data_IF_234565865455
#
_entry.id   IF_234565865455
#
_cell.length_a   1.000
_cell.length_b   1.000
_cell.length_c   1.000
_cell.angle_alpha   90.00
_cell.angle_beta   90.00
_cell.angle_gamma   90.00
#
_symmetry.space_group_name_H-M   'P 1'
#
loop_
_entity.id
_entity.type
_entity.pdbx_description
1 polymer ?
#
# COMPACT_ATOMS: atom_id res chain seq x y z
N UNK A 1 -0.10 -7.75 -18.77
CA UNK A 1 -1.79 -7.49 -18.19
C UNK A 1 -1.87 -6.58 -17.48
N UNK A 2 -3.65 -6.20 -17.50
CA UNK A 2 -3.88 -5.08 -16.48
C UNK A 2 -4.21 -6.24 -14.99
N UNK A 3 -3.95 -5.28 -14.06
CA UNK A 3 -3.70 -6.73 -12.88
C UNK A 3 -5.10 -6.81 -12.49
N UNK A 4 -6.45 -6.16 -12.79
CA UNK A 4 -7.90 -6.76 -13.09
C UNK A 4 -8.13 -7.69 -13.43
N UNK A 5 -7.38 -8.27 -14.74
CA UNK A 5 -7.63 -9.43 -15.54
C UNK A 5 -7.58 -10.64 -14.32
N UNK A 6 -5.89 -10.59 -13.93
CA UNK A 6 -5.81 -11.52 -13.13
C UNK A 6 -6.43 -11.58 -11.97
N UNK A 7 -7.02 -10.30 -10.88
CA UNK A 7 -7.31 -10.45 -9.97
C UNK A 7 -9.41 -10.93 -10.32
N UNK A 8 -10.03 -11.31 -11.81
CA UNK A 8 -10.94 -12.20 -12.11
C UNK A 8 -10.25 -13.02 -12.12
N UNK A 9 -9.80 -14.01 -12.36
CA UNK A 9 -8.76 -15.46 -12.01
C UNK A 9 -9.16 -15.65 -11.13
N UNK A 10 -8.35 -15.00 -10.10
CA UNK A 10 -8.32 -15.86 -8.57
C UNK A 10 -7.99 -14.67 -7.87
N UNK A 11 -9.30 -14.03 -6.79
CA UNK A 11 -9.31 -13.26 -6.38
C UNK A 11 -8.31 -12.81 -5.31
N UNK A 12 -7.27 -12.04 -5.18
CA UNK A 12 -6.37 -11.62 -4.74
C UNK A 12 -5.27 -11.76 -5.34
N UNK A 13 -4.88 -12.39 -6.12
CA UNK A 13 -3.65 -12.49 -6.66
C UNK A 13 -2.86 -11.51 -7.57
N UNK A 14 -3.53 -10.46 -7.71
CA UNK A 14 -3.14 -9.43 -7.88
C UNK A 14 -1.99 -8.80 -6.75
N UNK A 15 -2.78 -9.18 -5.58
CA UNK A 15 -2.32 -8.36 -4.23
C UNK A 15 -0.90 -9.40 -4.04
N UNK A 16 -0.89 -10.52 -4.47
CA UNK A 16 0.58 -11.24 -4.30
C UNK A 16 1.50 -10.56 -5.27
N UNK A 17 1.10 -10.41 -6.18
CA UNK A 17 2.58 -9.65 -7.15
C UNK A 17 3.25 -8.41 -6.55
N UNK A 18 2.12 -7.93 -5.36
CA UNK A 18 2.47 -6.81 -4.93
C UNK A 18 2.89 -6.65 -3.20
N UNK A 19 3.28 -7.87 -3.08
CA UNK A 19 4.05 -8.60 -2.10
C UNK A 19 3.70 -8.50 -1.00
N UNK A 20 2.20 -8.27 -0.56
CA UNK A 20 1.03 -7.96 0.30
C UNK A 20 0.36 -9.26 0.91
N UNK A 21 1.16 -9.44 1.14
CA UNK A 21 0.97 -11.39 1.98
C UNK A 21 -0.42 -11.46 3.13
N UNK A 22 -0.16 -10.64 3.80
CA UNK A 22 -1.29 -10.55 5.16
C UNK A 22 -2.41 -10.16 4.49
N UNK A 23 -3.08 -9.58 3.53
CA UNK A 23 -4.31 -9.13 2.75
C UNK A 23 -4.54 -10.03 1.63
N UNK A 24 -3.54 -10.55 0.54
CA UNK A 24 -3.65 -11.21 -0.41
C UNK A 24 -3.97 -12.93 0.05
N UNK A 25 -3.27 -13.54 1.01
CA UNK A 25 -3.32 -14.89 1.41
C UNK A 25 -5.04 -15.18 1.94
N UNK A 26 -5.61 -14.16 3.04
CA UNK A 26 -6.98 -14.49 3.09
C UNK A 26 -7.70 -14.88 2.38
N UNK A 27 -7.84 -13.68 1.26
CA UNK A 27 -8.30 -13.69 0.31
C UNK A 27 -8.28 -15.04 -1.06
N UNK A 28 -7.35 -14.84 -1.39
CA UNK A 28 -6.46 -16.49 -2.48
C UNK A 28 -7.17 -17.46 -1.63
N UNK A 29 -7.03 -17.92 -0.61
CA UNK A 29 -7.76 -19.05 0.66
C UNK A 29 -8.69 -18.95 0.30
N UNK A 30 -9.78 -17.88 0.63
CA UNK A 30 -10.94 -18.33 0.50
C UNK A 30 -11.74 -18.25 -1.05
N UNK A 31 -10.91 -17.70 -1.60
CA UNK A 31 -11.28 -17.60 -3.05
C UNK A 31 -11.14 -19.42 -3.69
N UNK A 32 -10.18 -20.04 -3.27
CA UNK A 32 -9.77 -21.52 -3.45
C UNK A 32 -10.99 -21.98 -2.80
N UNK A 33 -11.20 -21.86 -1.38
CA UNK A 33 -12.37 -22.90 -1.15
C UNK A 33 -13.51 -22.62 -1.42
N UNK A 34 -14.25 -21.22 -2.14
CA UNK A 34 -15.30 -21.50 -2.44
C UNK A 34 -15.27 -22.24 -3.97
N UNK A 35 -14.41 -21.41 -4.91
CA UNK A 35 -13.79 -22.20 -6.44
C UNK A 35 -14.27 -23.91 -6.16
N UNK A 36 -13.47 -24.75 -5.13
CA UNK A 36 -13.42 -26.22 -4.72
C UNK A 36 -14.89 -26.73 -4.28
N UNK A 37 -15.59 -25.88 -3.51
CA UNK A 37 -16.66 -25.73 -3.00
C UNK A 37 -18.04 -26.22 -4.03
N UNK A 38 -17.99 -25.07 -4.90
CA UNK A 38 -18.20 -24.96 -6.43
C UNK A 38 -18.34 -26.64 -7.37
N UNK A 39 -17.07 -26.27 -7.56
CA UNK A 39 -16.99 -27.60 -8.51
C UNK A 39 -17.08 -29.14 -7.64
N UNK A 40 -17.24 -29.44 -6.53
CA UNK A 40 -17.82 -30.16 -6.01
C UNK A 40 -19.25 -29.95 -5.88
N UNK A 41 -19.98 -29.35 -5.66
CA UNK A 41 -21.35 -29.16 -5.96
C UNK A 41 -21.76 -29.47 -7.31
N UNK A 42 -21.09 -29.41 -8.15
CA UNK A 42 -21.93 -29.45 -9.68
C UNK A 42 -21.44 -31.03 -9.96
N UNK A 43 -20.28 -31.37 -9.98
CA UNK A 43 -19.48 -32.62 -10.38
C UNK A 43 -20.43 -33.90 -9.15
N UNK A 44 -20.68 -33.80 -7.85
CA UNK A 44 -21.36 -34.65 -7.25
C UNK A 44 -23.26 -34.62 -7.53
N UNK A 45 -23.62 -33.66 -8.20
CA UNK A 45 -24.87 -34.02 -8.58
C UNK A 45 -25.78 -34.25 -7.52
N UNK A 46 -25.53 -33.84 -6.31
CA UNK A 46 -26.42 -34.99 -5.05
C UNK A 46 -27.81 -33.81 -5.24
N UNK A 47 -28.91 -34.69 -4.68
CA UNK A 47 -29.98 -34.38 -4.96
C UNK A 47 -30.01 -33.80 -3.45
N UNK A 48 -31.13 -32.46 -3.50
CA UNK A 48 -31.02 -31.81 -2.09
C UNK A 48 -29.81 -30.43 -1.98
N UNK A 49 -28.94 -30.05 -2.80
CA UNK A 49 -28.12 -29.04 -2.69
C UNK A 49 -28.50 -28.10 -3.48
N UNK A 50 -29.61 -28.03 -4.18
CA UNK A 50 -29.92 -27.20 -4.98
C UNK A 50 -30.21 -25.69 -4.59
N UNK A 51 -28.86 -25.22 -5.27
CA UNK A 51 -27.99 -23.81 -4.82
C UNK A 51 -26.89 -23.27 -4.14
N UNK A 52 -26.37 -24.71 -3.52
CA UNK A 52 -25.12 -24.45 -3.14
C UNK A 52 -23.91 -23.79 -4.21
N UNK A 53 -23.73 -24.34 -4.85
CA UNK A 53 -23.01 -23.97 -6.15
C UNK A 53 -23.43 -22.30 -6.50
N UNK A 54 -24.54 -21.91 -6.10
CA UNK A 54 -24.98 -20.81 -6.71
C UNK A 54 -24.88 -19.76 -5.55
N UNK A 55 -24.68 -20.42 -4.04
CA UNK A 55 -23.89 -19.27 -2.96
C UNK A 55 -22.62 -19.39 -2.96
N UNK A 56 -22.20 -20.94 -3.69
CA UNK A 56 -20.51 -20.47 -3.37
C UNK A 56 -19.81 -19.73 -5.01
N UNK A 57 -20.66 -19.66 -5.91
CA UNK A 57 -20.52 -18.46 -7.17
C UNK A 57 -20.44 -17.31 -6.45
N UNK A 58 -21.39 -16.78 -5.96
CA UNK A 58 -21.93 -15.53 -5.45
C UNK A 58 -21.19 -15.62 -4.32
N UNK A 59 -20.59 -16.45 -3.41
CA UNK A 59 -19.20 -15.95 -2.31
C UNK A 59 -18.09 -15.19 -3.02
N UNK A 60 -17.98 -16.26 -4.44
CA UNK A 60 -16.53 -15.83 -4.91
C UNK A 60 -16.28 -14.69 -5.76
N UNK A 61 -17.84 -14.57 -6.14
CA UNK A 61 -17.77 -12.91 -6.83
C UNK A 61 -17.56 -11.70 -5.97
N UNK A 62 -18.32 -11.80 -5.01
CA UNK A 62 -18.22 -10.92 -3.86
C UNK A 62 -16.40 -11.20 -3.48
N UNK A 63 -15.98 -11.98 -3.23
CA UNK A 63 -14.48 -11.96 -2.84
C UNK A 63 -13.60 -11.54 -3.83
N UNK A 64 -14.16 -11.23 -5.18
CA UNK A 64 -13.56 -10.57 -6.51
C UNK A 64 -13.76 -9.33 -6.07
N UNK A 65 -15.01 -8.97 -5.96
CA UNK A 65 -15.29 -7.45 -5.58
C UNK A 65 -14.58 -6.71 -4.07
N UNK A 66 -14.59 -7.37 -3.42
CA UNK A 66 -13.28 -7.13 -2.29
C UNK A 66 -12.47 -7.28 -2.62
N UNK A 67 -11.22 -8.11 -3.38
CA UNK A 67 -10.41 -7.74 -3.90
C UNK A 67 -9.61 -6.56 -4.83
N UNK A 68 -11.19 -6.32 -5.90
CA UNK A 68 -10.70 -5.32 -6.56
C UNK A 68 -11.17 -4.21 -5.46
N UNK A 69 -11.50 -3.44 -4.56
CA UNK A 69 -12.01 -2.56 -3.88
C UNK A 69 -10.41 -2.50 -2.91
N UNK A 70 -9.84 -3.62 -2.31
CA UNK A 70 -9.23 -3.62 -1.57
C UNK A 70 -7.75 -2.91 -2.43
N UNK A 71 -7.48 -4.01 -4.28
CA UNK A 71 -6.53 -3.23 -4.71
C UNK A 71 -6.80 -1.60 -4.83
N UNK A 72 -8.05 -1.05 -5.61
CA UNK A 72 -8.21 -0.29 -5.75
C UNK A 72 -8.06 1.10 -4.78
N UNK A 73 -7.99 0.89 -3.67
CA UNK A 73 -8.44 1.63 -2.23
C UNK A 73 -6.47 1.92 -2.10
N UNK A 74 -5.97 0.74 -2.36
CA UNK A 74 -4.54 0.68 -2.51
C UNK A 74 -3.67 0.96 -3.21
N UNK A 75 -4.31 1.53 -4.97
CA UNK A 75 -3.45 2.19 -5.79
C UNK A 75 -3.51 3.62 -5.15
N UNK A 76 -4.44 3.94 -5.18
CA UNK A 76 -5.15 5.53 -4.51
C UNK A 76 -3.90 5.76 -3.66
N UNK A 77 -4.00 4.94 -2.53
CA UNK A 77 -2.98 5.21 -1.66
C UNK A 77 -1.84 5.50 -2.15
N UNK A 78 -1.32 4.42 -3.04
CA UNK A 78 0.13 4.71 -3.51
C UNK A 78 0.01 5.84 -4.98
N UNK A 79 -0.82 6.46 -5.05
CA UNK A 79 -0.23 7.51 -5.92
C UNK A 79 0.39 8.68 -5.29
N UNK A 80 1.87 8.58 -5.10
CA UNK A 80 2.55 9.81 -5.07
C UNK A 80 2.43 11.30 -5.92
N UNK A 81 2.29 11.98 -5.94
CA UNK A 81 1.91 13.25 -6.98
C UNK A 81 3.42 14.03 -6.80
N UNK A 82 4.20 13.08 -7.99
CA UNK A 82 6.01 13.58 -8.26
C UNK A 82 5.59 15.02 -8.30
N UNK A 83 4.81 15.78 -8.96
CA UNK A 83 4.61 17.29 -8.63
C UNK A 83 4.44 18.24 -7.53
N UNK A 84 3.52 17.88 -6.31
CA UNK A 84 3.38 17.58 -5.32
C UNK A 84 4.84 17.35 -4.26
N UNK A 85 4.84 16.44 -4.29
CA UNK A 85 6.36 16.14 -3.69
C UNK A 85 7.87 16.59 -3.54
N UNK A 86 7.75 17.17 -5.26
CA UNK A 86 8.68 18.41 -5.19
C UNK A 86 8.47 19.75 -5.14
N UNK A 87 7.40 20.20 -5.24
CA UNK A 87 6.74 21.31 -4.50
C UNK A 87 7.50 21.38 -3.03
N UNK A 88 6.94 20.07 -1.96
CA UNK A 88 7.42 20.28 -0.44
C UNK A 88 8.48 20.16 -0.74
N UNK A 89 9.42 19.53 -1.65
CA UNK A 89 10.87 19.43 -1.30
C UNK A 89 11.36 20.70 -1.25
N UNK A 90 11.14 21.07 -2.70
CA UNK A 90 11.81 22.39 -2.62
C UNK A 90 10.84 23.85 -1.63
N UNK A 91 9.99 23.61 -1.33
CA UNK A 91 9.09 24.69 0.13
C UNK A 91 10.23 24.33 1.48
N UNK A 92 10.84 22.97 1.61
CA UNK A 92 10.93 22.61 2.79
C UNK A 92 12.53 23.11 2.91
N UNK A 93 13.36 22.74 1.66
CA UNK A 93 14.28 23.16 1.42
C UNK A 93 14.82 24.70 1.58
N UNK A 94 13.83 25.11 0.93
CA UNK A 94 13.72 26.87 0.85
C UNK A 94 13.86 27.54 2.19
N UNK A 95 12.66 26.77 2.77
CA UNK A 95 12.28 27.26 4.48
C UNK A 95 13.72 27.43 5.03
N UNK A 96 14.28 26.29 5.35
CA UNK A 96 15.66 25.42 5.75
C UNK A 96 16.61 26.87 5.38
N UNK A 97 17.12 27.08 3.82
CA UNK A 97 18.31 27.69 3.54
C UNK A 97 18.19 29.42 4.34
N UNK A 98 16.34 29.88 4.42
CA UNK A 98 16.08 31.46 4.97
C UNK A 98 15.93 30.87 6.97
N UNK A 99 16.68 29.90 7.34
CA UNK A 99 16.87 29.86 8.58
C UNK A 99 15.52 29.68 9.23
N UNK A 100 14.38 29.96 8.26
CA UNK A 100 12.90 29.79 8.77
C UNK A 100 12.80 27.98 9.33
N UNK A 101 13.34 27.51 10.74
CA UNK A 101 13.23 26.17 11.46
C UNK A 101 11.78 25.66 11.40
N UNK A 102 10.81 26.37 11.49
CA UNK A 102 9.49 26.04 12.42
C UNK A 102 8.56 25.70 10.76
N UNK A 103 9.06 26.35 9.79
CA UNK A 103 8.20 26.55 8.39
C UNK A 103 9.19 25.18 7.65
N UNK A 104 10.12 25.00 7.68
CA UNK A 104 11.03 23.82 7.02
C UNK A 104 10.91 22.69 7.71
N UNK A 105 10.26 22.22 9.26
CA UNK A 105 10.21 21.34 9.66
C UNK A 105 8.77 20.99 9.20
N UNK A 106 7.72 21.70 9.47
CA UNK A 106 6.19 21.68 8.72
C UNK A 106 6.18 21.24 7.34
N UNK A 107 6.85 21.72 6.71
CA UNK A 107 7.29 20.79 4.98
C UNK A 107 7.83 19.98 4.94
N UNK A 108 8.56 19.84 5.62
CA UNK A 108 9.39 18.01 5.85
C UNK A 108 8.55 17.04 6.41
N UNK A 109 7.60 17.69 6.70
CA UNK A 109 6.48 16.68 8.13
C UNK A 109 5.67 16.11 6.99
N UNK A 110 4.92 17.52 5.82
CA UNK A 110 3.94 17.10 5.03
C UNK A 110 4.85 16.37 4.18
N UNK A 111 6.01 16.53 3.42
CA UNK A 111 6.64 15.58 2.70
C UNK A 111 6.57 14.19 3.10
N UNK A 112 6.99 14.05 4.02
CA UNK A 112 6.79 12.52 4.72
C UNK A 112 5.76 11.88 4.41
N UNK A 113 4.72 12.74 4.88
CA UNK A 113 3.30 12.40 4.94
C UNK A 113 2.76 12.14 3.81
N UNK A 114 3.34 12.79 2.07
CA UNK A 114 3.17 12.75 1.29
C UNK A 114 4.23 11.18 0.55
N UNK A 115 5.04 11.37 1.03
CA UNK A 115 5.94 10.34 0.52
C UNK A 115 7.04 9.61 1.90
N UNK A 116 6.18 8.53 2.47
CA UNK A 116 6.58 7.92 3.56
C UNK A 116 7.63 7.09 3.00
N UNK A 117 8.06 6.42 1.90
CA UNK A 117 8.67 5.64 1.60
C UNK A 117 10.44 6.06 0.61
N UNK A 118 10.05 7.74 0.81
CA UNK A 118 11.23 8.64 0.06
C UNK A 118 12.12 8.60 1.16
N UNK A 119 13.30 8.15 0.96
CA UNK A 119 14.87 8.34 1.83
C UNK A 119 15.39 10.09 1.79
N UNK A 120 14.78 10.37 0.86
CA UNK A 120 15.21 12.00 1.00
C UNK A 120 14.09 12.97 1.77
N UNK A 121 12.99 12.65 1.89
CA UNK A 121 12.19 13.10 2.85
C UNK A 121 12.61 12.74 4.67
N UNK A 122 12.87 11.77 5.22
CA UNK A 122 13.47 11.41 6.38
C UNK A 122 14.99 12.27 6.24
N UNK A 123 15.86 12.37 5.53
CA UNK A 123 17.03 12.65 5.18
C UNK A 123 17.10 14.67 6.09
N UNK A 124 15.86 15.27 4.98
CA UNK A 124 15.46 16.45 5.35
C UNK A 124 15.11 17.19 6.80
N UNK A 125 13.87 15.73 6.64
CA UNK A 125 13.71 16.25 8.29
C UNK A 125 14.65 16.19 9.54
N UNK A 126 15.92 14.92 9.08
CA UNK A 126 16.91 14.77 10.06
C UNK A 126 18.11 16.15 10.27
N UNK A 127 17.88 16.56 9.11
CA UNK A 127 18.42 18.03 8.55
C UNK A 127 18.03 19.08 9.44
N UNK A 128 17.01 19.23 9.37
CA UNK A 128 16.09 20.45 10.10
C UNK A 128 15.91 20.24 11.59
N UNK A 129 15.78 18.69 11.79
CA UNK A 129 15.67 18.66 13.41
C UNK A 129 16.90 18.85 14.44
N UNK A 130 18.24 18.64 13.58
CA UNK A 130 19.59 18.69 14.05
C UNK A 130 20.05 20.49 14.04
N UNK A 131 19.28 21.50 12.69
CA UNK A 131 19.71 22.74 12.94
C UNK A 131 18.50 23.07 14.38
N UNK A 132 17.57 22.37 14.63
CA UNK A 132 16.50 23.09 15.79
C UNK A 132 17.26 22.65 17.05
N UNK A 133 18.70 21.71 17.01
CA UNK A 133 18.60 21.06 18.32
C UNK A 133 18.18 20.23 18.96
N UNK A 134 17.42 19.40 18.39
CA UNK A 134 16.39 17.84 18.65
C UNK A 134 17.45 16.80 17.67
N UNK A 135 18.55 16.31 18.52
CA UNK A 135 19.51 15.32 18.41
C UNK A 135 18.50 14.62 18.48
N UNK A 136 17.64 13.51 19.05
CA UNK A 136 16.90 12.35 19.50
C UNK A 136 15.93 12.55 18.43
N UNK A 137 15.57 13.73 17.76
CA UNK A 137 14.47 13.48 16.58
C UNK A 137 15.45 13.48 15.14
N UNK A 138 16.63 14.15 15.07
CA UNK A 138 17.30 13.76 13.87
C UNK A 138 18.20 12.30 13.83
N UNK A 139 18.16 12.01 14.89
CA UNK A 139 18.83 10.61 14.90
C UNK A 139 18.07 9.34 14.68
N UNK A 140 16.55 9.67 15.13
CA UNK A 140 15.47 8.82 14.42
C UNK A 140 14.79 9.42 13.69
N UNK A 141 14.66 10.28 12.35
CA UNK A 141 14.73 10.40 11.27
C UNK A 141 16.28 10.06 10.17
N UNK A 142 17.08 10.28 10.47
CA UNK A 142 18.61 9.71 9.94
C UNK A 142 18.22 7.86 10.20
N UNK A 143 17.90 7.45 10.77
CA UNK A 143 18.16 5.93 10.81
C UNK A 143 16.86 5.74 9.62
N UNK A 144 15.92 6.28 9.99
CA UNK A 144 14.95 5.70 9.45
C UNK A 144 14.95 6.15 7.26
N UNK A 145 15.62 7.02 7.03
CA UNK A 145 16.41 6.93 6.04
C UNK A 145 17.35 6.36 5.18
N UNK A 146 18.16 5.50 6.14
CA UNK A 146 19.10 4.73 6.54
C UNK A 146 18.51 3.34 5.33
N UNK A 147 17.66 3.36 6.52
CA UNK A 147 17.06 1.99 6.09
C UNK A 147 15.98 2.02 4.80
N UNK A 148 15.29 2.70 4.54
CA UNK A 148 14.57 2.88 3.39
C UNK A 148 16.02 3.08 1.89
N UNK A 149 17.34 3.56 2.13
CA UNK A 149 18.33 3.56 1.40
C UNK A 149 18.77 1.89 1.24
N UNK A 150 18.93 1.43 1.92
CA UNK A 150 18.93 -0.28 1.77
C UNK A 150 17.86 -1.39 1.56
N UNK A 151 16.79 -1.05 2.18
CA UNK A 151 15.65 -1.33 1.01
C UNK A 151 15.25 -1.18 -0.94
N UNK A 152 15.92 0.03 -0.82
CA UNK A 152 15.97 0.29 -2.21
C UNK A 152 17.03 0.06 -2.84
N UNK A 153 18.54 -0.45 -2.83
CA UNK A 153 19.26 -1.25 -3.50
C UNK A 153 19.49 -2.74 -3.69
#
# INVERSE_FOLDING_TARGET
>A
MPAYAINALVPGSALLTRARLAVALPLVVAALACASLAALAVLASVPGIDGLAVHALLGYAALGVVATVALWHHDRAGRIDPARVRALHREAAAAYLRSDLVAAERSAGLLIRAAPREPGAWNLMALVAQARGNAPGARRAARRARALESEAS
#
